data_IF_764729035370
#
_entry.id   IF_764729035370
#
_cell.length_a   1.000
_cell.length_b   1.000
_cell.length_c   1.000
_cell.angle_alpha   90.00
_cell.angle_beta   90.00
_cell.angle_gamma   90.00
#
_symmetry.space_group_name_H-M   'P 1'
#
loop_
_entity.id
_entity.type
_entity.pdbx_description
1 polymer ?
#
# COMPACT_ATOMS: atom_id res chain seq x y z
N UNK A 1 -9.32 -12.31 -9.23
CA UNK A 1 -9.76 -13.63 -10.86
C UNK A 1 -8.40 -14.19 -10.39
N UNK A 2 -8.59 -15.85 -10.69
CA UNK A 2 -7.66 -16.33 -11.39
C UNK A 2 -7.55 -16.28 -13.05
N UNK A 3 -5.92 -16.80 -13.78
CA UNK A 3 -6.34 -17.10 -14.75
C UNK A 3 -4.90 -17.39 -14.96
N UNK A 4 -4.79 -18.19 -16.21
CA UNK A 4 -3.57 -18.43 -17.00
C UNK A 4 -3.16 -17.65 -18.07
N UNK A 5 -1.96 -17.72 -18.69
CA UNK A 5 -1.80 -16.70 -20.32
C UNK A 5 -3.35 -16.64 -21.04
N UNK A 6 -2.92 -15.76 -22.20
CA UNK A 6 -4.31 -15.81 -22.82
C UNK A 6 -4.25 -17.23 -23.40
N UNK A 7 -5.80 -17.41 -23.81
CA UNK A 7 -6.52 -16.58 -23.85
C UNK A 7 -7.88 -16.83 -22.31
N UNK A 8 -7.20 -16.72 -21.35
CA UNK A 8 -7.18 -17.54 -19.84
C UNK A 8 -7.77 -16.20 -19.07
N UNK A 9 -7.04 -15.54 -19.43
CA UNK A 9 -6.94 -13.74 -18.56
C UNK A 9 -8.20 -13.44 -19.06
N UNK A 10 -8.32 -13.21 -20.10
CA UNK A 10 -10.18 -13.22 -20.60
C UNK A 10 -11.55 -13.02 -20.36
N UNK A 11 -11.53 -14.04 -19.36
CA UNK A 11 -12.67 -14.79 -18.93
C UNK A 11 -13.62 -13.44 -18.58
N UNK A 12 -14.95 -13.74 -18.44
CA UNK A 12 -16.06 -13.04 -18.61
C UNK A 12 -16.21 -12.31 -16.77
N UNK A 13 -16.45 -11.19 -16.62
CA UNK A 13 -15.98 -10.51 -15.30
C UNK A 13 -17.32 -11.13 -14.68
N UNK A 14 -17.22 -11.88 -13.40
CA UNK A 14 -18.30 -12.13 -12.31
C UNK A 14 -18.61 -11.42 -11.90
N UNK A 15 -19.83 -10.87 -12.71
CA UNK A 15 -20.72 -9.73 -11.61
C UNK A 15 -21.42 -9.77 -10.50
N UNK A 16 -21.65 -11.40 -10.12
CA UNK A 16 -22.36 -11.73 -9.14
C UNK A 16 -21.40 -11.84 -7.91
N UNK A 17 -20.25 -11.32 -7.91
CA UNK A 17 -19.04 -10.69 -6.81
C UNK A 17 -18.87 -9.68 -6.43
N UNK A 18 -19.56 -8.42 -7.35
CA UNK A 18 -19.27 -7.02 -6.95
C UNK A 18 -20.43 -6.86 -6.32
N UNK A 19 -20.06 -6.94 -4.58
CA UNK A 19 -20.63 -6.75 -3.56
C UNK A 19 -19.70 -5.50 -2.75
N UNK A 20 -20.61 -4.72 -2.05
CA UNK A 20 -19.98 -4.06 -0.77
C UNK A 20 -19.38 -4.50 0.08
N UNK A 21 -19.37 -5.93 0.54
CA UNK A 21 -18.60 -6.87 1.13
C UNK A 21 -17.68 -7.34 0.62
N UNK A 22 -17.01 -7.27 -0.32
CA UNK A 22 -15.59 -7.38 -1.35
C UNK A 22 -14.72 -6.99 -0.55
N UNK A 23 -13.77 -7.34 0.33
CA UNK A 23 -12.29 -6.53 1.35
C UNK A 23 -11.52 -6.14 0.17
N UNK A 24 -10.82 -7.01 -0.84
CA UNK A 24 -10.26 -6.33 -1.80
C UNK A 24 -10.51 -5.38 -2.80
N UNK A 25 -11.84 -5.20 -3.32
CA UNK A 25 -12.60 -4.33 -3.52
C UNK A 25 -12.43 -2.89 -3.19
N UNK A 26 -12.88 -3.36 -1.76
CA UNK A 26 -13.01 -2.30 -0.77
C UNK A 26 -11.38 -1.35 -0.51
N UNK A 27 -10.83 -2.24 -0.55
CA UNK A 27 -9.02 -2.25 -0.13
C UNK A 27 -8.62 -1.53 -1.18
N UNK A 28 -8.74 -1.79 -2.78
CA UNK A 28 -8.79 -0.88 -3.82
C UNK A 28 -8.97 0.21 -3.87
N UNK A 29 -10.52 0.66 -3.74
CA UNK A 29 -11.23 1.94 -3.53
C UNK A 29 -10.44 2.87 -2.26
N UNK A 30 -9.92 2.05 -1.37
CA UNK A 30 -9.01 3.22 -0.12
C UNK A 30 -7.58 3.62 -0.98
N UNK A 31 -7.00 2.86 -1.94
CA UNK A 31 -5.70 3.08 -2.41
C UNK A 31 -5.92 3.94 -3.74
N UNK A 32 -7.00 3.70 -4.34
CA UNK A 32 -7.62 5.13 -5.11
C UNK A 32 -7.86 6.35 -4.40
N UNK A 33 -8.42 6.61 -4.21
CA UNK A 33 -8.50 7.60 -2.95
C UNK A 33 -7.38 8.18 -2.10
N UNK A 34 -6.53 7.77 -1.69
CA UNK A 34 -5.34 7.88 -1.29
C UNK A 34 -4.44 8.62 -2.97
N UNK A 35 -4.60 8.06 -3.78
CA UNK A 35 -3.51 8.34 -4.97
C UNK A 35 -4.45 9.56 -5.88
N UNK A 36 -5.81 9.61 -5.77
CA UNK A 36 -6.26 11.23 -5.73
C UNK A 36 -5.78 12.15 -4.72
N UNK A 37 -5.93 12.25 -3.71
CA UNK A 37 -5.48 13.08 -2.39
C UNK A 37 -3.76 13.72 -2.82
N UNK A 38 -3.02 12.75 -2.93
CA UNK A 38 -1.95 12.54 -3.42
C UNK A 38 -1.31 12.95 -5.03
N UNK A 39 -2.01 13.51 -5.73
CA UNK A 39 -1.83 12.97 -7.14
C UNK A 39 -0.91 14.18 -7.69
N UNK A 40 -0.99 15.57 -6.92
CA UNK A 40 0.04 16.62 -7.53
C UNK A 40 1.34 16.10 -7.03
N UNK A 41 1.40 15.09 -6.20
CA UNK A 41 2.94 14.58 -5.78
C UNK A 41 3.05 13.43 -6.17
N UNK A 42 2.28 12.73 -6.60
CA UNK A 42 2.80 11.86 -7.28
C UNK A 42 3.55 12.00 -8.80
N UNK A 43 2.37 12.97 -9.66
CA UNK A 43 2.78 13.79 -10.72
C UNK A 43 4.01 14.71 -11.01
N UNK A 44 3.92 15.17 -9.98
CA UNK A 44 4.98 16.34 -9.83
C UNK A 44 6.39 16.44 -8.79
N UNK A 45 6.34 15.35 -7.98
CA UNK A 45 7.16 15.21 -6.67
C UNK A 45 8.47 14.33 -7.36
N UNK A 46 8.90 14.65 -6.43
CA UNK A 46 11.02 13.96 -6.24
C UNK A 46 10.61 12.66 -5.95
N UNK A 47 10.64 11.54 -6.66
CA UNK A 47 10.14 10.01 -6.39
C UNK A 47 11.80 9.74 -5.93
N UNK A 48 11.94 8.82 -5.02
CA UNK A 48 12.85 7.95 -4.10
C UNK A 48 12.31 6.60 -4.03
N UNK A 49 13.32 5.45 -4.02
CA UNK A 49 13.08 4.05 -3.55
C UNK A 49 14.39 3.82 -2.82
N UNK A 50 14.15 3.39 -1.39
CA UNK A 50 15.36 2.78 -0.59
C UNK A 50 14.79 1.82 0.03
N UNK A 51 15.69 0.47 -0.07
CA UNK A 51 16.16 -0.62 0.69
C UNK A 51 16.50 -0.40 2.35
N UNK A 52 15.61 -0.72 3.30
CA UNK A 52 16.08 -0.37 4.39
C UNK A 52 16.66 -1.42 4.82
N UNK A 53 16.34 -2.69 4.60
CA UNK A 53 16.63 -3.96 4.67
C UNK A 53 16.32 -4.64 3.63
N UNK A 54 17.10 -6.11 3.71
CA UNK A 54 17.05 -7.25 2.27
C UNK A 54 15.32 -7.17 2.83
N UNK A 55 14.80 -7.49 1.52
CA UNK A 55 13.26 -7.50 1.12
C UNK A 55 12.00 -6.42 2.43
N UNK A 56 12.70 -5.10 2.33
CA UNK A 56 12.34 -4.23 3.44
C UNK A 56 12.46 -2.90 2.59
N UNK A 57 11.47 -2.38 1.91
CA UNK A 57 11.22 -1.28 1.02
C UNK A 57 10.58 -0.05 1.35
N UNK A 58 11.39 1.24 1.14
CA UNK A 58 10.46 2.49 1.34
C UNK A 58 10.27 3.04 -0.06
N UNK A 59 9.14 3.68 -0.31
CA UNK A 59 8.86 4.51 -1.66
C UNK A 59 8.53 5.88 -0.51
N UNK A 60 9.40 7.22 -1.62
CA UNK A 60 9.02 8.24 -1.01
C UNK A 60 8.42 9.07 -2.03
N UNK A 61 7.78 9.97 -2.04
CA UNK A 61 7.11 11.66 -2.81
C UNK A 61 7.42 12.61 -1.90
N UNK A 62 8.04 13.48 -2.83
CA UNK A 62 8.19 15.17 -2.03
C UNK A 62 7.86 15.96 -3.36
N UNK A 63 6.64 16.32 -2.96
CA UNK A 63 6.34 18.05 -3.41
C UNK A 63 5.87 18.78 -2.91
N UNK A 64 6.34 20.10 -2.66
CA UNK A 64 5.55 21.43 -2.30
C UNK A 64 5.28 21.42 -0.66
N UNK A 65 6.36 20.29 -0.06
CA UNK A 65 6.08 20.58 1.46
C UNK A 65 5.60 19.07 2.22
N UNK A 66 4.51 18.41 1.25
CA UNK A 66 4.22 17.39 1.14
C UNK A 66 4.96 16.54 1.34
N UNK A 67 4.80 15.11 1.93
CA UNK A 67 5.29 13.88 1.59
C UNK A 67 4.71 12.99 1.44
N UNK A 68 4.45 11.79 0.84
CA UNK A 68 3.99 10.84 0.56
C UNK A 68 5.10 9.61 0.79
N UNK A 69 4.90 8.74 1.98
CA UNK A 69 5.80 7.72 2.22
C UNK A 69 5.01 6.21 2.12
N UNK A 70 5.50 5.42 1.52
CA UNK A 70 5.32 4.04 1.93
C UNK A 70 6.18 2.93 2.16
N UNK A 71 6.00 1.81 2.87
CA UNK A 71 6.46 0.95 3.30
C UNK A 71 6.55 -0.34 3.08
N UNK A 72 7.30 -1.09 2.61
CA UNK A 72 6.61 -2.77 2.69
C UNK A 72 7.26 -3.79 2.82
N UNK A 73 6.72 -4.28 3.61
CA UNK A 73 7.75 -5.19 4.42
C UNK A 73 7.50 -6.69 3.28
N UNK A 74 8.33 -7.34 2.55
CA UNK A 74 8.47 -8.59 2.09
C UNK A 74 9.56 -9.09 2.84
N UNK A 75 9.88 -9.02 3.70
CA UNK A 75 10.57 -10.08 4.62
C UNK A 75 10.19 -10.95 5.71
N UNK A 76 10.48 -12.27 5.97
CA UNK A 76 9.84 -12.98 7.08
C UNK A 76 9.66 -12.14 8.50
N UNK A 77 10.23 -11.07 8.89
CA UNK A 77 10.20 -10.95 9.75
C UNK A 77 9.61 -9.71 10.03
N UNK A 78 9.16 -9.40 11.62
CA UNK A 78 8.73 -8.32 11.76
C UNK A 78 9.34 -6.96 11.74
N UNK A 79 8.42 -5.80 10.81
CA UNK A 79 9.48 -4.87 10.86
C UNK A 79 8.85 -3.56 12.08
N UNK A 80 9.70 -2.74 12.84
CA UNK A 80 9.16 -2.05 13.81
C UNK A 80 9.21 -0.49 13.37
N UNK A 81 8.31 0.08 13.98
CA UNK A 81 8.40 1.58 13.16
C UNK A 81 8.28 2.82 14.79
N UNK A 82 8.47 3.45 14.77
CA UNK A 82 7.91 4.71 15.79
C UNK A 82 6.60 5.25 15.08
N UNK A 83 5.77 5.75 15.83
CA UNK A 83 4.00 5.94 15.49
C UNK A 83 3.90 7.34 14.92
N UNK A 84 3.62 7.10 13.31
CA UNK A 84 3.38 8.14 12.54
C UNK A 84 1.82 8.12 12.18
N UNK A 85 1.22 9.29 12.02
CA UNK A 85 0.19 9.20 10.93
C UNK A 85 -0.41 8.54 10.13
N UNK A 86 -0.83 7.38 10.36
CA UNK A 86 -0.91 6.35 8.87
C UNK A 86 -1.96 6.57 7.82
N UNK A 87 -1.82 6.88 6.97
CA UNK A 87 -3.42 6.40 5.56
C UNK A 87 -4.07 5.41 5.71
N UNK A 88 -3.21 4.35 5.41
CA UNK A 88 -3.24 3.33 5.04
C UNK A 88 -2.65 2.02 5.47
N UNK A 89 -2.94 1.04 6.23
CA UNK A 89 -2.32 0.05 6.90
C UNK A 89 -2.53 -1.41 6.34
N UNK A 90 -1.74 -2.52 5.70
CA UNK A 90 -2.10 -3.41 5.66
C UNK A 90 -1.44 -4.71 6.26
N UNK A 91 -2.03 -5.57 7.02
CA UNK A 91 -1.08 -6.91 8.22
C UNK A 91 0.10 -5.92 8.86
N UNK A 92 -0.89 -4.95 9.84
CA UNK A 92 0.09 -4.49 10.57
C UNK A 92 -0.56 -3.90 12.22
N UNK A 93 -0.01 -4.19 13.46
CA UNK A 93 -0.55 -4.32 14.71
C UNK A 93 -0.14 -2.92 15.02
N UNK A 94 -0.71 -2.05 15.58
CA UNK A 94 -0.70 -1.07 16.41
C UNK A 94 -0.64 -1.02 18.04
N UNK A 95 0.56 -0.49 18.82
CA UNK A 95 0.63 -0.79 19.91
C UNK A 95 1.06 1.24 20.45
N UNK A 96 0.86 1.15 21.73
CA UNK A 96 0.80 2.81 22.37
C UNK A 96 2.29 3.28 21.64
N UNK A 97 3.29 2.85 22.05
CA UNK A 97 4.34 3.75 20.95
C UNK A 97 4.77 3.14 19.60
N UNK A 98 4.17 2.17 18.97
CA UNK A 98 4.84 1.37 18.22
C UNK A 98 4.19 1.22 16.90
N UNK A 99 4.22 0.60 15.77
CA UNK A 99 3.77 0.35 14.80
C UNK A 99 4.38 -1.05 14.20
N UNK A 100 3.68 -1.95 14.29
CA UNK A 100 4.45 -3.20 13.87
C UNK A 100 4.17 -3.71 11.78
N UNK A 101 4.78 -3.62 11.58
CA UNK A 101 4.50 -4.68 10.17
C UNK A 101 4.77 -5.89 9.95
N UNK A 102 3.92 -6.47 9.87
CA UNK A 102 4.37 -8.17 9.68
C UNK A 102 4.97 -8.52 8.09
N UNK A 103 4.97 -9.26 7.94
CA UNK A 103 5.19 -10.12 6.46
C UNK A 103 4.17 -9.99 5.90
N UNK A 104 4.54 -9.72 4.60
CA UNK A 104 3.75 -9.09 3.11
C UNK A 104 2.34 -7.77 4.07
N UNK A 105 3.48 -7.02 4.60
CA UNK A 105 2.08 -5.86 5.42
C UNK A 105 2.95 -4.92 4.56
N UNK A 106 2.45 -3.75 4.64
CA UNK A 106 2.37 -2.25 4.37
C UNK A 106 1.78 -1.24 5.11
N UNK A 107 2.49 -0.13 4.70
CA UNK A 107 2.06 1.27 5.75
C UNK A 107 2.04 2.03 4.90
N UNK A 108 1.23 3.16 4.51
CA UNK A 108 1.47 4.37 3.60
C UNK A 108 1.17 5.30 4.84
N UNK A 109 1.65 6.74 4.39
CA UNK A 109 1.82 7.69 5.54
C UNK A 109 1.40 9.16 4.40
N UNK A 110 0.77 9.65 4.26
CA UNK A 110 0.57 11.46 3.63
C UNK A 110 0.34 12.36 4.76
#
# INVERSE_FOLDING_TARGET
MTGGPDPDCRRCMPWERVSSDHDMLNFVKKLIKIRKHASATIQHGKYSLQEIKPDLVALEWKYDGQILKAIFNQSKEDYLLEKETVALASNCQESENQFVISPKGFVIFH
#
